data_IF_254468035168
#
_entry.id   IF_254468035168
#
_cell.length_a   1.000
_cell.length_b   1.000
_cell.length_c   1.000
_cell.angle_alpha   90.00
_cell.angle_beta   90.00
_cell.angle_gamma   90.00
#
_symmetry.space_group_name_H-M   'P 1'
#
loop_
_entity.id
_entity.type
_entity.pdbx_description
1 polymer ?
#
# COMPACT_ATOMS: atom_id res chain seq x y z
N UNK A 1 9.26 12.78 8.19
CA UNK A 1 9.22 12.66 6.94
C UNK A 1 7.71 13.19 6.62
N UNK A 2 7.67 13.77 5.56
CA UNK A 2 6.39 13.75 5.02
C UNK A 2 5.25 12.44 4.48
N UNK A 3 4.31 12.33 4.61
CA UNK A 3 3.38 10.92 4.52
C UNK A 3 2.12 11.51 3.53
N UNK A 4 2.11 10.30 3.01
CA UNK A 4 0.39 10.48 2.25
C UNK A 4 -0.54 9.11 2.47
N UNK A 5 -1.64 9.59 3.03
CA UNK A 5 -2.28 8.64 3.78
C UNK A 5 -3.92 8.57 2.16
N UNK A 6 -3.67 7.21 2.12
CA UNK A 6 -4.74 6.49 0.92
C UNK A 6 -6.08 5.75 1.71
N UNK A 7 -7.33 5.98 2.04
CA UNK A 7 -7.86 5.08 2.03
C UNK A 7 -9.01 3.82 0.80
N UNK A 8 -9.18 2.63 1.26
CA UNK A 8 -9.62 1.81 1.04
C UNK A 8 -10.40 0.53 1.42
N UNK A 9 -11.60 1.01 0.69
CA UNK A 9 -12.69 -0.03 1.44
C UNK A 9 -12.72 -1.70 1.06
N UNK A 10 -12.28 -2.40 2.26
CA UNK A 10 -12.21 -3.40 1.43
C UNK A 10 -13.30 -4.23 1.03
N UNK A 11 -12.83 -4.71 -0.08
CA UNK A 11 -14.02 -5.48 -0.71
C UNK A 11 -14.40 -6.49 -0.22
N UNK A 12 -15.35 -7.66 -0.43
CA UNK A 12 -15.66 -8.95 -0.49
C UNK A 12 -14.55 -10.15 -1.34
N UNK A 13 -14.76 -9.22 -2.13
CA UNK A 13 -13.52 -10.63 -2.99
C UNK A 13 -12.29 -10.99 -2.42
N UNK A 14 -11.85 -9.48 -1.49
CA UNK A 14 -10.38 -9.61 -0.87
C UNK A 14 -10.50 -10.81 -0.13
N UNK A 15 -11.85 -11.30 1.09
CA UNK A 15 -11.57 -11.93 2.03
C UNK A 15 -11.47 -13.23 1.42
N UNK A 16 -10.60 -14.26 2.65
CA UNK A 16 -10.93 -15.53 2.35
C UNK A 16 -11.96 -16.12 3.66
N UNK A 17 -11.84 -17.24 3.48
CA UNK A 17 -13.12 -18.37 4.75
C UNK A 17 -12.62 -17.99 6.25
N UNK A 18 -11.39 -16.85 6.32
CA UNK A 18 -11.26 -17.18 7.78
C UNK A 18 -12.13 -15.16 7.82
N UNK A 19 -12.50 -15.12 7.07
CA UNK A 19 -13.72 -13.82 7.09
C UNK A 19 -12.58 -12.12 7.13
N UNK A 20 -11.25 -12.97 6.84
CA UNK A 20 -10.39 -11.63 7.06
C UNK A 20 -9.08 -11.38 5.19
N UNK A 21 -9.16 -10.62 4.98
CA UNK A 21 -8.70 -9.76 3.79
C UNK A 21 -7.33 -11.03 3.54
N UNK A 22 -7.39 -12.01 2.60
CA UNK A 22 -6.20 -12.71 2.45
C UNK A 22 -5.15 -11.94 2.39
N UNK A 23 -4.01 -12.60 3.17
CA UNK A 23 -2.78 -12.15 2.97
C UNK A 23 -2.15 -11.44 2.05
N UNK A 24 -2.02 -12.34 1.20
CA UNK A 24 -1.00 -11.95 -0.29
C UNK A 24 -1.62 -10.65 -1.14
N UNK A 25 -3.05 -9.97 -0.44
CA UNK A 25 -3.89 -9.15 -1.20
C UNK A 25 -3.41 -7.28 -0.63
N UNK A 26 -2.51 -7.42 0.93
CA UNK A 26 -1.98 -6.73 1.15
C UNK A 26 -0.96 -6.02 0.08
N UNK A 27 0.05 -6.44 -0.46
CA UNK A 27 0.72 -6.33 -1.36
C UNK A 27 0.16 -5.26 -2.73
N UNK A 28 -0.83 -5.84 -3.11
CA UNK A 28 -2.09 -5.26 -3.64
C UNK A 28 -2.07 -3.52 -3.22
N UNK A 29 -2.50 -3.74 -1.81
CA UNK A 29 -2.97 -2.73 -1.08
C UNK A 29 -2.17 -1.37 -1.34
N UNK A 30 -0.47 -2.16 -0.80
CA UNK A 30 0.35 -1.20 -0.69
C UNK A 30 0.83 -0.60 -2.03
N UNK A 31 0.72 -1.50 -3.06
CA UNK A 31 1.03 -0.60 -4.74
C UNK A 31 -0.06 0.56 -4.95
N UNK A 32 -1.04 0.18 -4.51
CA UNK A 32 -2.10 1.51 -4.63
C UNK A 32 -1.70 2.84 -3.98
N UNK A 33 -1.17 2.32 -2.44
CA UNK A 33 -0.67 3.32 -1.81
C UNK A 33 0.17 4.28 -2.89
N UNK A 34 1.05 3.20 -2.66
CA UNK A 34 2.59 3.97 -3.42
C UNK A 34 1.91 4.62 -4.70
N UNK A 35 1.10 4.26 -5.27
CA UNK A 35 1.11 4.72 -6.79
C UNK A 35 0.04 5.83 -6.87
N UNK A 36 -1.08 5.70 -5.69
CA UNK A 36 -1.74 7.72 -5.22
C UNK A 36 -0.16 8.40 -4.82
N UNK A 37 0.49 8.07 -3.89
CA UNK A 37 1.63 8.81 -3.34
C UNK A 37 2.19 9.29 -4.38
N UNK A 38 2.43 9.05 -5.72
CA UNK A 38 3.57 8.95 -6.35
C UNK A 38 2.87 10.31 -7.01
N UNK A 39 1.58 10.43 -7.46
CA UNK A 39 0.85 10.65 -8.06
C UNK A 39 0.36 12.03 -7.39
N UNK A 40 0.05 12.50 -5.89
CA UNK A 40 0.02 12.87 -5.33
C UNK A 40 0.94 14.36 -5.50
N UNK A 41 2.30 13.72 -5.30
CA UNK A 41 3.61 14.63 -5.46
C UNK A 41 4.02 15.06 -6.86
N UNK A 42 2.88 15.02 -8.24
CA UNK A 42 3.15 15.34 -9.42
C UNK A 42 4.15 14.51 -10.03
N UNK A 43 4.39 13.05 -10.10
CA UNK A 43 5.10 11.98 -10.76
C UNK A 43 3.96 10.80 -10.83
N UNK A 44 2.97 10.69 -11.58
CA UNK A 44 2.42 9.79 -12.17
C UNK A 44 2.69 8.45 -12.37
N UNK A 45 2.89 7.39 -11.95
CA UNK A 45 3.56 6.06 -12.24
C UNK A 45 4.20 5.95 -14.02
N UNK A 46 2.07 6.18 -14.43
CA UNK A 46 2.15 6.25 -15.87
C UNK A 46 2.89 7.11 -16.82
N UNK A 47 2.85 8.55 -16.33
CA UNK A 47 3.66 9.53 -16.60
C UNK A 47 5.10 9.35 -16.72
N UNK A 48 5.54 8.68 -15.46
CA UNK A 48 7.22 8.72 -15.55
C UNK A 48 7.38 7.42 -16.60
N UNK A 49 7.12 6.13 -16.67
CA UNK A 49 6.52 5.08 -18.13
C UNK A 49 6.95 5.96 -18.96
N UNK A 50 6.23 6.85 -19.42
CA UNK A 50 5.89 7.18 -20.37
C UNK A 50 7.77 8.05 -21.01
N UNK A 51 8.07 8.75 -20.07
CA UNK A 51 9.14 9.77 -20.09
C UNK A 51 10.85 8.66 -20.03
N UNK A 52 10.27 6.88 -20.02
CA UNK A 52 11.53 6.09 -19.94
C UNK A 52 11.90 5.69 -18.40
N UNK A 53 11.06 5.88 -17.46
CA UNK A 53 11.70 5.62 -16.05
C UNK A 53 10.44 4.86 -15.65
N UNK A 54 11.34 3.83 -15.27
CA UNK A 54 10.43 2.47 -14.27
C UNK A 54 10.91 2.31 -13.37
N UNK A 55 9.79 1.97 -12.15
CA UNK A 55 9.90 1.47 -10.88
C UNK A 55 10.10 0.61 -10.59
N UNK A 56 10.47 -0.86 -10.82
CA UNK A 56 10.40 -1.91 -10.46
C UNK A 56 10.62 -2.64 -9.29
N UNK A 57 9.99 -3.23 -8.67
CA UNK A 57 10.06 -4.15 -7.14
C UNK A 57 11.12 -4.74 -6.99
N UNK A 58 11.83 -4.71 -6.57
CA UNK A 58 12.94 -5.22 -6.29
C UNK A 58 12.75 -6.35 -4.97
N UNK A 59 12.35 -5.11 -3.92
CA UNK A 59 11.99 -6.41 -2.63
C UNK A 59 10.78 -6.11 -2.19
N UNK A 60 10.08 -6.89 -1.25
CA UNK A 60 8.87 -6.36 -0.68
C UNK A 60 8.75 -7.15 0.51
N UNK A 61 8.59 -6.65 1.69
CA UNK A 61 8.38 -7.04 3.04
C UNK A 61 7.16 -6.83 3.79
N UNK A 62 6.70 -7.65 4.29
CA UNK A 62 5.14 -7.58 5.36
C UNK A 62 5.35 -8.09 6.40
N UNK A 63 5.16 -7.10 7.53
CA UNK A 63 4.36 -8.37 8.86
C UNK A 63 3.32 -7.92 9.02
N UNK A 64 2.87 -8.69 9.54
CA UNK A 64 1.10 -8.98 9.75
C UNK A 64 0.89 -8.65 11.42
N UNK A 65 0.40 -7.49 11.54
CA UNK A 65 0.22 -7.37 13.35
C UNK A 65 -1.15 -7.19 13.10
N UNK A 66 -2.47 -7.41 12.24
CA UNK A 66 -3.42 -7.26 12.88
C UNK A 66 -4.20 -7.46 11.67
N UNK A 67 -5.25 -8.31 11.65
CA UNK A 67 -6.13 -8.52 10.37
C UNK A 67 -7.19 -7.40 9.48
N UNK A 68 -7.47 -7.19 8.71
CA UNK A 68 -8.41 -6.39 8.21
C UNK A 68 -9.67 -7.59 7.67
N UNK A 69 -10.76 -6.82 7.71
CA UNK A 69 -12.72 -7.29 7.47
C UNK A 69 -12.76 -6.83 6.33
N UNK A 70 -13.66 -7.22 5.64
CA UNK A 70 -14.82 -7.55 4.94
C UNK A 70 -15.27 -5.46 5.20
N UNK A 71 -15.69 -4.80 4.25
CA UNK A 71 -16.00 -3.34 4.47
C UNK A 71 -15.63 -2.50 5.75
N UNK A 72 -13.89 -2.95 6.18
CA UNK A 72 -13.39 -2.17 6.81
C UNK A 72 -12.73 -0.82 6.24
N UNK A 73 -12.73 0.10 6.23
CA UNK A 73 -12.27 1.31 5.94
C UNK A 73 -10.98 1.50 6.10
N UNK A 74 -10.10 0.90 5.08
CA UNK A 74 -8.78 0.65 5.85
C UNK A 74 -7.92 2.39 5.28
N UNK A 75 -6.76 2.34 6.04
CA UNK A 75 -6.01 4.16 6.00
C UNK A 75 -4.87 3.73 6.23
N UNK A 76 -4.12 3.35 4.44
CA UNK A 76 -2.93 3.13 4.26
C UNK A 76 -1.64 4.41 4.40
N UNK A 77 -0.87 4.71 5.21
CA UNK A 77 0.01 5.70 5.63
C UNK A 77 1.18 5.38 4.63
N UNK A 78 1.63 5.87 3.69
CA UNK A 78 2.75 5.80 2.66
C UNK A 78 3.82 7.27 2.63
N UNK A 79 5.52 6.96 3.08
CA UNK A 79 5.80 7.35 2.91
C UNK A 79 7.42 7.11 2.74
N UNK A 80 8.05 8.16 2.43
CA UNK A 80 9.75 7.51 1.52
C UNK A 80 10.74 7.43 2.85
N UNK A 81 11.26 6.27 2.97
CA UNK A 81 11.58 6.34 3.74
C UNK A 81 13.39 6.46 4.05
N UNK A 82 13.82 6.04 2.26
CA UNK A 82 15.31 6.30 1.85
C UNK A 82 14.92 6.14 0.66
N UNK A 83 15.88 7.35 0.69
CA UNK A 83 16.33 7.50 -0.95
C UNK A 83 17.85 7.91 -1.52
N UNK A 84 18.63 6.90 -2.18
CA UNK A 84 19.91 6.85 -2.22
C UNK A 84 20.06 6.16 -3.55
N UNK A 85 21.04 7.20 -4.30
CA UNK A 85 21.18 6.50 -5.09
C UNK A 85 20.01 6.53 -6.37
N UNK A 86 20.10 4.98 -6.81
CA UNK A 86 18.92 4.48 -7.82
C UNK A 86 17.91 3.65 -6.94
N UNK A 87 17.80 3.79 -5.39
CA UNK A 87 17.68 3.07 -4.57
C UNK A 87 16.30 4.03 -4.00
N UNK A 88 14.81 3.54 -3.78
CA UNK A 88 13.99 4.38 -3.56
C UNK A 88 13.45 3.41 -2.27
N UNK A 89 13.32 2.77 -1.16
CA UNK A 89 12.24 2.64 -0.27
C UNK A 89 11.30 3.22 -0.02
N UNK A 90 10.14 2.53 0.16
CA UNK A 90 8.34 3.10 0.59
C UNK A 90 8.04 2.12 1.76
N UNK A 91 7.58 2.79 2.53
CA UNK A 91 7.60 2.20 3.75
C UNK A 91 5.32 2.24 3.58
N UNK A 92 4.73 1.44 3.82
CA UNK A 92 2.87 1.69 4.00
C UNK A 92 2.96 1.02 5.10
N UNK A 93 2.04 1.63 6.02
CA UNK A 93 1.31 1.38 7.21
C UNK A 93 -0.31 1.11 7.36
N UNK A 94 -0.41 0.66 7.51
CA UNK A 94 -2.39 0.03 7.58
C UNK A 94 -2.66 0.83 9.14
N UNK A 95 -3.20 1.92 9.21
CA UNK A 95 -3.55 2.93 10.92
C UNK A 95 -4.93 2.60 10.95
N UNK A 96 -5.70 1.68 10.14
CA UNK A 96 -7.55 1.82 10.28
C UNK A 96 -7.55 0.28 11.39
N UNK A 97 -8.79 0.81 11.71
CA UNK A 97 -9.45 -0.61 12.65
C UNK A 97 -8.73 -1.75 12.61
N UNK A 98 -8.56 -2.65 13.41
CA UNK A 98 -8.22 -3.67 13.67
C UNK A 98 -9.34 -4.93 13.49
N UNK A 99 -9.00 -5.64 12.59
CA UNK A 99 -10.25 -7.11 12.55
C UNK A 99 -10.73 -7.42 13.88
N UNK A 100 -12.18 -7.86 14.12
CA UNK A 100 -12.19 -7.94 15.75
C UNK A 100 -12.18 -9.57 16.02
N UNK A 101 -11.45 -10.12 15.33
CA UNK A 101 -11.58 -11.66 14.78
C UNK A 101 -9.81 -11.80 15.19
N UNK A 102 -9.61 -11.29 15.63
CA UNK A 102 -7.96 -11.11 15.87
C UNK A 102 -7.96 -12.45 16.85
#
# INVERSE_FOLDING_TARGET
MPYFDCSYRVPYADTDQMQVVYYANYLEYFERSRTEMLRSIGFPYSEMEKMGFFLPVKEAHVTYHASACYDDLLTLRSYVSEARGARLTIKVRHLSPCCKYN
#
